data_IF_251752607217
#
_entry.id   IF_251752607217
#
_cell.length_a   1.000
_cell.length_b   1.000
_cell.length_c   1.000
_cell.angle_alpha   90.00
_cell.angle_beta   90.00
_cell.angle_gamma   90.00
#
_symmetry.space_group_name_H-M   'P 1'
#
loop_
_entity.id
_entity.type
_entity.pdbx_description
1 polymer ?
#
# COMPACT_ATOMS: atom_id res chain seq x y z
N UNK A 1 46.12 19.59 9.86
CA UNK A 1 46.16 18.84 8.63
C UNK A 1 47.05 19.66 7.72
N UNK A 2 47.39 19.05 6.59
CA UNK A 2 48.32 19.59 5.99
C UNK A 2 47.89 20.81 4.74
N UNK A 3 48.97 21.55 4.72
CA UNK A 3 48.55 23.21 3.83
C UNK A 3 47.93 22.40 2.38
N UNK A 4 46.87 23.17 2.77
CA UNK A 4 46.01 23.46 1.32
C UNK A 4 44.59 21.77 1.48
N UNK A 5 44.90 22.06 2.74
CA UNK A 5 43.62 20.70 2.71
C UNK A 5 42.61 21.47 3.37
N UNK A 6 41.42 20.68 2.28
CA UNK A 6 40.05 21.71 3.52
C UNK A 6 38.88 20.67 3.41
N UNK A 7 38.44 20.56 4.62
CA UNK A 7 37.45 19.44 5.11
C UNK A 7 36.02 20.34 4.52
N UNK A 8 35.12 19.43 3.99
CA UNK A 8 33.95 19.37 3.45
C UNK A 8 33.36 18.61 4.28
N UNK A 9 32.08 19.13 5.53
CA UNK A 9 31.50 18.25 6.50
C UNK A 9 30.13 18.51 5.55
N UNK A 10 29.66 19.23 4.65
CA UNK A 10 28.41 19.61 4.61
C UNK A 10 27.59 18.39 4.31
N UNK A 11 27.35 17.06 3.99
CA UNK A 11 26.86 15.98 4.01
C UNK A 11 26.62 15.22 5.22
N UNK A 12 27.82 14.83 5.97
CA UNK A 12 28.14 14.50 7.36
C UNK A 12 28.05 15.34 8.66
N UNK A 13 27.57 16.65 8.51
CA UNK A 13 27.02 18.24 9.37
C UNK A 13 25.73 17.48 9.82
N UNK A 14 24.71 17.47 8.44
CA UNK A 14 23.40 17.20 8.71
C UNK A 14 23.19 16.01 9.25
N UNK A 15 23.94 14.64 9.22
CA UNK A 15 23.55 13.72 9.90
C UNK A 15 24.22 14.03 11.10
N UNK A 16 25.52 14.36 11.73
CA UNK A 16 25.94 14.52 13.38
C UNK A 16 24.54 15.49 13.82
N UNK A 17 24.23 16.26 12.84
CA UNK A 17 23.41 17.37 13.54
C UNK A 17 22.12 16.61 13.98
N UNK A 18 21.43 15.54 13.14
CA UNK A 18 20.51 14.90 13.40
C UNK A 18 20.32 14.56 14.24
N UNK A 19 21.20 13.42 14.98
CA UNK A 19 22.03 12.68 16.07
C UNK A 19 21.76 13.00 16.86
N UNK A 20 22.33 14.36 17.19
CA UNK A 20 22.50 15.06 18.11
C UNK A 20 20.89 16.11 18.44
N UNK A 21 20.62 16.52 17.72
CA UNK A 21 18.94 17.04 18.41
C UNK A 21 17.90 15.53 18.51
N UNK A 22 18.10 14.60 17.97
CA UNK A 22 17.02 14.22 18.45
C UNK A 22 17.67 13.17 19.89
N UNK A 23 19.17 12.74 20.28
CA UNK A 23 19.47 12.97 21.37
C UNK A 23 19.17 14.03 22.51
N UNK A 24 19.48 15.10 22.18
CA UNK A 24 18.82 16.24 22.87
C UNK A 24 16.80 15.77 23.33
N UNK A 25 16.32 16.00 22.68
CA UNK A 25 14.98 16.47 22.74
C UNK A 25 14.55 14.79 23.46
N UNK A 26 15.38 13.96 22.92
CA UNK A 26 14.86 12.21 23.94
C UNK A 26 14.80 12.44 25.13
N UNK A 27 16.00 13.69 25.97
CA UNK A 27 16.50 13.62 27.60
C UNK A 27 14.98 14.48 27.79
N UNK A 28 13.60 15.06 27.00
CA UNK A 28 13.07 15.68 27.41
C UNK A 28 11.96 14.36 27.95
N UNK A 29 12.41 13.03 27.60
CA UNK A 29 11.08 12.08 28.18
C UNK A 29 10.24 11.46 27.00
N UNK A 30 10.51 11.98 25.76
CA UNK A 30 9.86 11.59 24.52
C UNK A 30 10.32 11.08 23.67
N UNK A 31 9.68 9.72 22.87
CA UNK A 31 10.27 9.69 21.46
C UNK A 31 10.26 10.72 20.72
N UNK A 32 11.06 10.64 19.72
CA UNK A 32 11.51 11.50 18.66
C UNK A 32 12.09 10.79 17.50
N UNK A 33 12.06 11.42 16.14
CA UNK A 33 11.98 11.15 15.21
C UNK A 33 12.64 12.67 14.23
N UNK A 34 13.87 12.74 14.25
CA UNK A 34 14.53 13.68 13.44
C UNK A 34 14.79 13.92 12.00
N UNK A 35 14.53 14.77 11.38
CA UNK A 35 14.89 14.86 9.53
C UNK A 35 15.23 16.10 9.19
N UNK A 36 16.58 15.93 8.81
CA UNK A 36 17.75 17.05 8.12
C UNK A 36 18.07 16.90 6.89
N UNK A 37 16.87 17.40 5.81
CA UNK A 37 17.43 17.26 4.36
C UNK A 37 17.54 15.58 3.81
N UNK A 38 17.34 14.65 4.79
CA UNK A 38 17.38 13.50 3.89
C UNK A 38 18.35 12.32 5.29
N UNK A 39 18.74 13.59 5.95
CA UNK A 39 19.15 12.53 6.80
C UNK A 39 18.33 12.42 8.29
N UNK A 40 17.99 10.84 8.93
CA UNK A 40 17.05 10.61 9.61
C UNK A 40 17.56 10.61 10.90
N UNK A 41 17.34 10.73 12.20
CA UNK A 41 17.23 10.23 13.49
C UNK A 41 16.75 9.82 14.61
N UNK A 42 16.57 8.65 15.20
CA UNK A 42 15.59 8.44 16.02
C UNK A 42 16.10 8.58 17.57
N UNK A 43 15.51 8.34 18.57
CA UNK A 43 15.63 8.72 19.70
C UNK A 43 14.77 8.39 21.21
N UNK A 44 15.04 7.61 22.09
CA UNK A 44 14.32 7.54 23.07
C UNK A 44 12.54 6.43 22.87
N UNK A 45 11.72 6.33 23.36
CA UNK A 45 10.97 5.21 22.88
C UNK A 45 9.64 5.82 21.53
N UNK A 46 10.13 4.40 20.92
CA UNK A 46 9.29 4.78 19.89
C UNK A 46 8.00 4.36 19.63
N UNK A 47 6.68 5.42 18.84
CA UNK A 47 5.44 5.09 19.07
C UNK A 47 5.38 3.72 18.57
N UNK A 48 4.02 2.67 19.16
CA UNK A 48 3.60 1.86 18.76
C UNK A 48 3.24 1.77 17.42
N UNK A 49 4.00 0.59 16.93
CA UNK A 49 4.31 0.20 15.11
C UNK A 49 5.35 0.66 14.96
N UNK A 50 6.20 1.65 15.53
CA UNK A 50 7.52 2.75 14.91
C UNK A 50 7.15 3.62 14.16
N UNK A 51 8.08 4.41 13.56
CA UNK A 51 8.17 5.18 12.85
C UNK A 51 8.22 4.87 11.50
N UNK A 52 6.96 5.38 10.92
CA UNK A 52 6.72 5.18 9.08
C UNK A 52 7.82 6.43 8.32
N UNK A 53 8.88 5.91 7.26
CA UNK A 53 9.51 6.77 7.27
C UNK A 53 9.33 6.35 5.73
N UNK A 54 9.02 7.50 4.46
CA UNK A 54 9.08 7.24 3.42
C UNK A 54 10.51 6.77 2.66
N UNK A 55 10.61 6.34 1.83
CA UNK A 55 12.28 6.27 1.28
C UNK A 55 12.00 6.25 -0.29
N UNK A 56 12.06 7.25 -1.16
CA UNK A 56 11.90 7.64 -2.29
C UNK A 56 13.69 8.39 -3.29
N UNK A 57 13.56 8.21 -4.43
CA UNK A 57 14.97 8.92 -4.85
C UNK A 57 15.01 10.66 -4.90
N UNK A 58 14.00 11.25 -4.27
CA UNK A 58 13.66 12.96 -3.62
C UNK A 58 13.09 12.59 -1.80
N UNK A 59 13.77 13.18 -1.18
CA UNK A 59 13.92 13.16 0.18
C UNK A 59 12.89 14.38 0.49
N UNK A 60 12.56 15.10 -0.64
CA UNK A 60 11.56 16.62 -0.58
C UNK A 60 10.38 16.32 -1.07
N UNK A 61 10.03 15.25 -1.38
CA UNK A 61 8.66 15.00 -2.13
C UNK A 61 8.69 13.24 -2.41
N UNK A 62 7.21 13.10 -1.46
CA UNK A 62 6.89 11.49 -1.61
C UNK A 62 6.42 11.25 -3.03
N UNK A 63 6.83 10.11 -3.87
CA UNK A 63 6.45 9.58 -4.78
C UNK A 63 5.09 8.61 -4.82
N UNK A 64 4.39 8.55 -5.76
CA UNK A 64 3.64 7.59 -5.32
C UNK A 64 4.14 5.99 -5.52
N UNK A 65 3.64 5.02 -5.05
CA UNK A 65 4.57 3.76 -4.97
C UNK A 65 6.06 3.79 -4.29
N UNK A 66 6.83 5.03 -3.77
CA UNK A 66 7.90 5.15 -2.94
C UNK A 66 7.64 4.58 -1.84
N UNK A 67 8.08 3.24 -1.10
CA UNK A 67 8.35 2.27 -0.45
C UNK A 67 8.51 3.39 1.11
N UNK A 68 7.32 2.48 2.12
CA UNK A 68 7.65 2.82 3.96
C UNK A 68 8.38 1.80 4.38
N UNK A 69 9.00 2.82 4.97
CA UNK A 69 9.85 1.66 6.19
C UNK A 69 9.51 2.33 7.30
N UNK A 70 9.57 1.18 8.58
CA UNK A 70 9.60 1.03 10.05
C UNK A 70 10.87 1.06 10.43
N UNK A 71 10.99 2.35 11.35
CA UNK A 71 12.27 3.11 11.76
C UNK A 71 11.92 2.78 13.39
N UNK A 72 12.26 1.71 13.83
CA UNK A 72 12.10 1.67 15.45
C UNK A 72 13.39 1.93 16.27
N UNK A 73 14.27 2.61 16.14
CA UNK A 73 15.66 2.97 16.37
C UNK A 73 16.54 2.79 15.40
N UNK A 74 17.52 3.77 15.93
CA UNK A 74 19.07 4.15 15.05
C UNK A 74 18.55 5.35 14.10
N UNK A 75 19.24 5.09 12.96
CA UNK A 75 19.21 6.28 11.89
C UNK A 75 19.08 5.55 10.64
N UNK A 76 18.66 6.51 9.43
CA UNK A 76 18.46 6.14 8.39
C UNK A 76 18.88 7.64 7.30
N UNK A 77 19.55 7.26 6.37
CA UNK A 77 20.36 8.36 5.11
C UNK A 77 20.07 8.04 4.15
N UNK A 78 19.67 8.66 2.82
CA UNK A 78 19.44 8.24 1.77
C UNK A 78 20.61 9.48 0.43
N UNK A 79 21.37 8.80 -0.10
CA UNK A 79 22.36 9.31 -1.16
C UNK A 79 21.90 9.39 -2.37
N UNK A 80 21.35 10.37 -3.02
CA UNK A 80 21.00 10.25 -4.51
C UNK A 80 21.82 11.49 -5.41
N UNK A 81 21.81 10.56 -6.43
CA UNK A 81 22.66 11.70 -8.01
C UNK A 81 21.67 12.28 -8.47
N UNK A 82 20.07 12.06 -8.03
CA UNK A 82 19.38 12.34 -9.24
C UNK A 82 18.93 14.27 -8.64
N UNK A 83 18.76 14.28 -6.94
CA UNK A 83 18.19 15.80 -6.10
C UNK A 83 19.42 16.77 -6.51
N UNK A 84 20.42 16.83 -6.43
CA UNK A 84 21.11 17.94 -6.73
C UNK A 84 22.40 17.59 -8.23
N UNK A 85 21.70 17.38 -8.85
CA UNK A 85 22.54 17.83 -10.65
C UNK A 85 22.00 18.68 -11.36
N UNK A 86 22.92 19.19 -12.36
CA UNK A 86 23.53 20.15 -12.81
C UNK A 86 24.17 19.51 -14.23
N UNK A 87 23.39 20.54 -15.30
CA UNK A 87 24.79 20.34 -16.90
C UNK A 87 25.93 21.47 -16.66
N UNK A 88 27.06 20.73 -16.85
CA UNK A 88 28.24 21.30 -17.42
C UNK A 88 29.39 20.86 -18.29
N UNK A 89 29.06 21.82 -19.27
CA UNK A 89 29.86 21.32 -20.58
C UNK A 89 29.06 20.38 -21.74
N UNK A 90 27.77 20.43 -21.71
CA UNK A 90 27.45 19.40 -21.85
C UNK A 90 26.93 18.06 -21.29
N UNK A 91 27.41 17.83 -19.88
CA UNK A 91 27.59 16.88 -19.52
C UNK A 91 26.59 17.02 -18.04
N UNK A 92 25.56 15.86 -18.08
CA UNK A 92 25.21 15.95 -16.46
C UNK A 92 25.90 15.99 -15.52
N UNK A 93 26.00 16.34 -14.53
CA UNK A 93 27.22 16.58 -12.93
C UNK A 93 25.77 16.60 -11.61
N UNK A 94 26.60 15.73 -11.00
CA UNK A 94 26.28 15.93 -9.34
C UNK A 94 27.08 16.33 -8.49
N UNK A 95 26.18 16.69 -7.29
CA UNK A 95 27.50 16.46 -6.17
C UNK A 95 28.28 15.79 -5.29
N UNK A 96 28.31 14.40 -5.52
CA UNK A 96 29.17 13.49 -5.44
C UNK A 96 29.90 12.67 -5.68
N UNK A 97 31.20 13.07 -5.75
CA UNK A 97 32.87 13.21 -6.37
C UNK A 97 33.22 11.75 -6.09
N UNK A 98 34.11 11.26 -6.75
CA UNK A 98 35.11 9.93 -6.85
C UNK A 98 36.70 10.34 -5.87
N UNK A 99 36.97 10.30 -4.90
CA UNK A 99 38.04 10.85 -4.10
C UNK A 99 39.50 10.37 -4.86
N UNK A 100 39.08 8.94 -5.88
CA UNK A 100 39.83 8.47 -6.41
C UNK A 100 40.48 9.11 -7.59
N UNK A 101 39.35 9.86 -8.60
CA UNK A 101 39.58 10.27 -9.81
C UNK A 101 39.45 11.48 -9.36
N UNK A 102 38.64 12.30 -8.91
CA UNK A 102 37.72 13.70 -8.71
C UNK A 102 37.13 13.89 -9.46
N UNK A 103 36.39 12.64 -10.30
CA UNK A 103 34.98 13.17 -10.91
C UNK A 103 34.38 12.19 -10.44
N UNK A 104 32.79 12.05 -11.58
CA UNK A 104 31.94 11.86 -11.03
C UNK A 104 32.70 9.89 -11.03
N UNK A 105 31.78 9.47 -9.33
CA UNK A 105 31.42 7.65 -9.74
C UNK A 105 30.82 7.21 -10.93
N UNK A 106 31.22 5.69 -10.95
CA UNK A 106 30.89 5.25 -11.96
C UNK A 106 28.75 5.45 -11.39
N UNK A 107 28.21 5.52 -13.12
CA UNK A 107 26.85 6.02 -12.98
C UNK A 107 25.95 4.29 -12.80
N UNK A 108 26.43 3.48 -11.55
CA UNK A 108 25.41 2.10 -11.25
C UNK A 108 24.69 2.64 -10.19
N UNK A 109 24.03 3.09 -8.99
CA UNK A 109 23.47 3.38 -8.50
C UNK A 109 23.01 4.40 -8.51
N UNK A 110 21.75 5.23 -8.83
CA UNK A 110 21.13 6.36 -8.75
C UNK A 110 20.87 6.93 -7.33
N UNK A 111 20.44 5.72 -6.53
CA UNK A 111 20.02 6.11 -5.11
C UNK A 111 20.20 4.76 -4.28
N UNK A 112 20.66 4.84 -2.71
CA UNK A 112 21.45 4.21 -1.93
C UNK A 112 20.57 5.01 -0.75
N UNK A 113 20.01 4.08 0.00
CA UNK A 113 19.27 4.23 1.51
C UNK A 113 19.67 3.52 2.51
N UNK A 114 20.42 3.69 3.78
CA UNK A 114 21.05 3.03 4.39
C UNK A 114 20.66 2.97 5.85
N UNK A 115 20.97 2.12 6.39
CA UNK A 115 19.72 2.32 7.65
C UNK A 115 21.01 1.76 8.73
N UNK A 116 21.39 2.19 9.70
CA UNK A 116 22.40 2.15 10.61
C UNK A 116 22.21 2.65 12.23
N UNK A 117 23.09 2.42 12.85
CA UNK A 117 23.14 2.62 14.91
C UNK A 117 23.33 4.52 15.00
N UNK A 118 23.85 5.17 14.33
CA UNK A 118 23.64 6.70 14.10
C UNK A 118 23.51 7.52 12.61
N UNK A 119 22.97 8.11 12.53
CA UNK A 119 22.79 8.96 11.13
C UNK A 119 23.80 9.16 10.62
N UNK A 120 25.26 9.30 10.81
CA UNK A 120 26.20 9.85 10.67
C UNK A 120 26.78 8.82 9.91
N UNK A 121 26.90 7.47 10.39
CA UNK A 121 27.52 6.08 9.48
C UNK A 121 26.72 5.76 8.42
N UNK A 122 24.97 5.89 9.01
CA UNK A 122 24.35 5.57 7.38
C UNK A 122 24.32 6.75 6.27
N UNK A 123 24.71 7.78 6.47
CA UNK A 123 25.23 8.87 5.53
C UNK A 123 26.25 8.75 4.89
N UNK A 124 27.26 8.52 5.43
CA UNK A 124 28.92 8.17 5.44
C UNK A 124 28.95 6.50 3.92
N UNK A 125 27.79 5.85 4.74
CA UNK A 125 27.73 3.86 4.09
C UNK A 125 26.66 4.62 2.54
N UNK A 126 25.90 5.37 2.57
CA UNK A 126 25.21 5.28 1.68
C UNK A 126 25.74 6.17 0.61
N UNK A 127 26.62 7.20 0.92
CA UNK A 127 27.76 7.93 0.12
C UNK A 127 28.81 7.04 -0.47
N UNK A 128 29.27 6.02 0.48
CA UNK A 128 29.97 5.21 0.24
C UNK A 128 30.03 4.41 -1.10
N UNK A 129 28.86 3.77 -0.99
CA UNK A 129 27.89 2.59 -1.84
C UNK A 129 27.98 3.15 -3.39
N UNK A 130 27.32 5.08 -3.54
CA UNK A 130 27.54 5.46 -4.59
C UNK A 130 28.56 5.69 -5.27
N UNK A 131 30.15 5.95 -4.34
CA UNK A 131 31.22 5.85 -5.02
C UNK A 131 31.73 4.73 -5.24
N UNK A 132 31.40 3.62 -5.00
CA UNK A 132 31.55 2.19 -4.88
C UNK A 132 31.52 1.62 -6.17
N UNK A 133 30.19 2.04 -6.67
CA UNK A 133 29.27 1.32 -7.70
C UNK A 133 29.39 -0.09 -7.68
N UNK A 134 29.79 -0.98 -8.42
CA UNK A 134 29.67 -2.12 -8.47
C UNK A 134 30.09 -2.80 -7.41
N UNK A 135 29.48 -4.01 -6.42
CA UNK A 135 29.66 -4.62 -5.39
C UNK A 135 29.39 -3.85 -4.38
N UNK A 136 28.71 -3.08 -4.08
CA UNK A 136 28.18 -2.14 -3.04
C UNK A 136 27.05 -2.52 -2.24
N UNK A 137 26.25 -3.66 -2.62
CA UNK A 137 25.47 -4.40 -2.32
C UNK A 137 25.97 -5.70 -1.19
N UNK A 138 27.10 -6.66 -2.01
CA UNK A 138 27.92 -7.34 -1.28
C UNK A 138 28.74 -6.64 0.04
N UNK A 139 29.11 -5.41 0.02
CA UNK A 139 29.87 -4.77 0.91
C UNK A 139 29.08 -4.39 2.21
N UNK A 140 27.57 -3.70 1.56
CA UNK A 140 26.75 -3.26 2.72
C UNK A 140 26.10 -4.39 3.68
N UNK A 141 26.32 -5.50 2.73
CA UNK A 141 25.47 -6.90 3.27
C UNK A 141 26.71 -7.37 4.22
N UNK A 142 28.25 -7.25 3.67
CA UNK A 142 29.25 -7.80 4.67
C UNK A 142 29.43 -6.97 5.72
N UNK A 143 28.90 -5.61 5.88
CA UNK A 143 29.23 -4.53 7.05
C UNK A 143 28.15 -4.56 7.79
N UNK A 144 27.00 -5.70 7.65
CA UNK A 144 25.76 -5.82 8.36
C UNK A 144 24.73 -3.91 8.47
N UNK A 145 25.04 -3.72 7.41
CA UNK A 145 24.18 -2.60 7.34
C UNK A 145 22.80 -3.14 6.21
N UNK A 146 22.00 -2.89 6.90
CA UNK A 146 20.72 -2.87 5.92
C UNK A 146 20.72 -1.63 5.32
N UNK A 147 20.39 -1.90 3.71
CA UNK A 147 20.20 -0.86 2.45
C UNK A 147 18.94 -1.43 1.53
N UNK A 148 18.92 -0.21 1.19
CA UNK A 148 18.06 -0.48 0.13
C UNK A 148 19.15 0.47 -1.30
N UNK A 149 19.05 -0.28 -2.49
CA UNK A 149 20.02 0.41 -3.61
C UNK A 149 19.08 -0.04 -4.85
N UNK A 150 19.06 1.59 -5.50
CA UNK A 150 17.87 1.98 -6.74
C UNK A 150 19.54 2.35 -7.93
N UNK A 151 19.49 1.01 -8.95
CA UNK A 151 19.75 1.58 -10.68
C UNK A 151 19.36 1.78 -11.16
N UNK A 152 20.05 3.03 -12.09
CA UNK A 152 19.76 4.06 -13.27
C UNK A 152 18.67 3.07 -14.05
N UNK A 153 18.83 1.87 -14.28
CA UNK A 153 17.94 0.79 -15.13
C UNK A 153 16.59 0.74 -14.14
N UNK A 154 16.42 1.48 -12.96
CA UNK A 154 15.26 1.00 -12.30
C UNK A 154 15.17 -0.52 -10.95
N UNK A 155 16.54 -1.12 -11.39
CA UNK A 155 16.18 -2.26 -10.38
C UNK A 155 16.66 -2.15 -9.18
N UNK A 156 16.43 -2.88 -8.40
CA UNK A 156 16.24 -2.56 -6.99
C UNK A 156 16.89 -3.79 -6.36
N UNK A 157 17.35 -3.46 -5.60
CA UNK A 157 18.63 -4.48 -4.52
C UNK A 157 18.19 -3.92 -3.24
N UNK A 158 18.06 -4.99 -2.02
CA UNK A 158 17.84 -4.60 -0.77
C UNK A 158 18.92 -5.59 0.03
N UNK A 159 19.32 -5.37 0.58
CA UNK A 159 20.50 -6.12 1.69
C UNK A 159 19.98 -6.23 2.67
N UNK A 160 20.30 -6.91 4.08
CA UNK A 160 20.04 -7.20 5.70
C UNK A 160 18.79 -7.10 5.60
N UNK A 161 18.24 -8.27 5.26
CA UNK A 161 16.64 -8.64 5.43
C UNK A 161 15.94 -8.75 6.61
N UNK A 162 15.00 -7.51 6.75
CA UNK A 162 13.76 -7.64 7.60
C UNK A 162 13.57 -6.10 8.68
N UNK A 163 14.44 -5.55 8.25
CA UNK A 163 14.38 -4.24 8.83
C UNK A 163 14.23 -2.83 8.01
N UNK A 164 14.26 -2.95 6.05
CA UNK A 164 14.35 -1.92 6.08
C UNK A 164 13.06 -2.00 5.07
N UNK A 165 12.09 -2.65 4.58
CA UNK A 165 11.13 -2.50 4.02
C UNK A 165 10.07 -3.77 5.14
N UNK A 166 9.05 -3.20 4.88
CA UNK A 166 7.40 -3.78 5.14
C UNK A 166 7.37 -4.62 3.83
N UNK A 167 7.32 -5.92 4.50
CA UNK A 167 7.05 -7.17 3.00
C UNK A 167 6.10 -6.80 1.95
N UNK A 168 6.33 -5.75 1.35
CA UNK A 168 5.71 -5.08 0.04
C UNK A 168 4.87 -6.34 -0.90
N UNK A 169 4.83 -7.49 -0.97
CA UNK A 169 4.48 -8.86 -0.89
C UNK A 169 2.80 -8.86 -0.92
N UNK A 170 2.81 -8.74 0.72
CA UNK A 170 1.38 -8.57 1.58
C UNK A 170 0.69 -7.19 1.08
N UNK A 171 1.38 -6.46 0.94
CA UNK A 171 0.90 -5.36 0.39
C UNK A 171 -0.30 -5.22 -1.19
N UNK A 172 0.73 -6.19 -2.20
CA UNK A 172 0.50 -6.55 -2.79
C UNK A 172 -0.90 -7.53 -3.33
N UNK A 173 -0.53 -8.82 -2.37
CA UNK A 173 -1.08 -9.51 -2.03
C UNK A 173 -2.80 -8.95 -1.68
N UNK A 174 -3.18 -8.13 -0.56
CA UNK A 174 -4.17 -7.18 -0.10
C UNK A 174 -4.90 -6.22 -1.30
N UNK A 175 -3.92 -5.80 -2.00
CA UNK A 175 -4.11 -4.79 -2.88
C UNK A 175 -4.65 -5.89 -4.26
N UNK A 176 -4.57 -6.84 -5.06
CA UNK A 176 -4.71 -7.80 -5.86
C UNK A 176 -6.18 -8.38 -5.09
N UNK A 177 -5.81 -8.77 -4.39
CA UNK A 177 -7.25 -9.63 -3.95
C UNK A 177 -8.39 -8.92 -3.43
N UNK A 178 -8.22 -7.58 -2.84
CA UNK A 178 -9.24 -6.54 -3.07
C UNK A 178 -9.90 -6.46 -4.42
N UNK A 179 -9.10 -6.13 -5.54
CA UNK A 179 -9.48 -5.71 -6.45
C UNK A 179 -9.70 -7.22 -7.54
N UNK A 180 -9.62 -7.90 -7.29
CA UNK A 180 -10.68 -9.02 -7.79
C UNK A 180 -11.72 -9.56 -6.60
N UNK A 181 -11.49 -9.66 -5.58
CA UNK A 181 -12.73 -9.58 -4.74
C UNK A 181 -14.01 -8.55 -5.14
N UNK A 182 -13.51 -7.40 -5.43
CA UNK A 182 -14.40 -6.58 -5.96
C UNK A 182 -15.25 -6.90 -7.20
N UNK A 183 -14.21 -7.43 -8.50
CA UNK A 183 -14.47 -7.77 -9.46
C UNK A 183 -15.73 -8.91 -9.48
N UNK A 184 -15.58 -9.99 -8.41
CA UNK A 184 -16.43 -11.36 -8.40
C UNK A 184 -17.69 -11.26 -7.58
N UNK A 185 -17.44 -9.57 -6.34
CA UNK A 185 -18.67 -9.50 -6.11
C UNK A 185 -19.46 -8.77 -7.03
N UNK A 186 -18.88 -7.71 -7.93
CA UNK A 186 -20.00 -7.20 -8.81
C UNK A 186 -20.55 -8.09 -9.63
N UNK A 187 -20.09 -8.97 -9.91
CA UNK A 187 -20.25 -10.05 -10.77
C UNK A 187 -21.13 -10.95 -10.53
N UNK A 188 -21.03 -11.40 -9.20
CA UNK A 188 -22.34 -11.84 -8.14
C UNK A 188 -23.45 -10.80 -7.97
N UNK A 189 -23.48 -10.01 -7.74
CA UNK A 189 -24.34 -8.90 -7.85
C UNK A 189 -25.33 -8.48 -8.84
N UNK A 190 -24.35 -8.76 -9.75
CA UNK A 190 -25.18 -8.75 -11.39
C UNK A 190 -26.10 -10.10 -11.57
N UNK A 191 -25.44 -11.35 -11.48
CA UNK A 191 -26.02 -12.06 -11.26
C UNK A 191 -27.43 -12.59 -10.83
N UNK A 192 -27.14 -11.85 -9.67
CA UNK A 192 -28.49 -11.94 -8.25
C UNK A 192 -29.38 -11.15 -9.07
N UNK A 193 -28.75 -10.13 -9.61
CA UNK A 193 -30.21 -8.98 -10.01
C UNK A 193 -30.96 -10.15 -11.42
N UNK A 194 -30.14 -10.31 -12.08
CA UNK A 194 -30.33 -11.49 -13.38
C UNK A 194 -31.47 -12.00 -13.33
N UNK A 195 -30.90 -12.64 -12.08
CA UNK A 195 -31.40 -14.44 -11.46
C UNK A 195 -32.79 -14.94 -11.29
N UNK A 196 -34.04 -13.91 -11.26
CA UNK A 196 -35.43 -13.39 -11.07
C UNK A 196 -35.72 -13.04 -11.96
N UNK A 197 -35.35 -12.49 -13.33
CA UNK A 197 -35.41 -12.43 -14.66
C UNK A 197 -35.41 -14.09 -15.50
N UNK A 198 -36.35 -14.18 -16.09
CA UNK A 198 -36.32 -15.43 -16.95
C UNK A 198 -35.10 -15.57 -18.05
N UNK A 199 -34.19 -14.87 -17.83
CA UNK A 199 -33.40 -14.59 -18.52
C UNK A 199 -32.48 -16.29 -18.98
N UNK A 200 -33.00 -16.91 -19.26
CA UNK A 200 -32.22 -18.58 -19.04
C UNK A 200 -32.42 -18.66 -20.96
N UNK A 201 -31.25 -18.17 -21.76
CA UNK A 201 -31.48 -18.92 -23.07
C UNK A 201 -30.89 -20.17 -23.28
N UNK A 202 -31.27 -21.16 -24.34
CA UNK A 202 -30.57 -22.36 -24.73
C UNK A 202 -29.36 -22.31 -24.54
N UNK A 203 -28.55 -21.45 -24.28
CA UNK A 203 -26.70 -21.15 -24.08
C UNK A 203 -26.78 -21.18 -22.53
N UNK A 204 -27.47 -20.66 -21.63
CA UNK A 204 -27.36 -19.89 -20.75
C UNK A 204 -28.80 -20.69 -19.58
N UNK A 205 -28.24 -21.98 -19.34
CA UNK A 205 -29.48 -22.34 -18.07
C UNK A 205 -29.70 -21.93 -16.97
N UNK A 206 -30.99 -22.16 -16.03
CA UNK A 206 -30.50 -21.51 -14.58
C UNK A 206 -30.10 -21.85 -14.11
N UNK A 207 -29.76 -23.12 -13.89
CA UNK A 207 -28.75 -24.29 -12.93
C UNK A 207 -27.16 -23.83 -13.51
N UNK A 208 -27.01 -22.97 -14.43
CA UNK A 208 -25.70 -22.23 -14.71
C UNK A 208 -25.34 -20.78 -13.96
N UNK A 209 -26.41 -20.01 -14.08
CA UNK A 209 -26.16 -18.71 -13.12
C UNK A 209 -26.15 -18.99 -11.93
N UNK A 210 -27.29 -20.06 -11.52
CA UNK A 210 -27.20 -20.11 -10.20
C UNK A 210 -25.72 -20.55 -9.29
N UNK A 211 -25.08 -21.61 -10.05
CA UNK A 211 -23.91 -22.18 -10.20
C UNK A 211 -23.03 -21.06 -9.86
N UNK A 212 -22.96 -20.43 -10.91
CA UNK A 212 -22.25 -19.40 -11.20
C UNK A 212 -22.17 -18.07 -10.12
N UNK A 213 -23.13 -18.00 -9.93
CA UNK A 213 -23.59 -17.19 -8.69
C UNK A 213 -23.06 -17.66 -7.12
N UNK A 214 -23.03 -18.88 -6.89
CA UNK A 214 -22.31 -19.50 -5.95
C UNK A 214 -21.06 -19.89 -5.70
N UNK A 215 -20.42 -20.03 -6.92
CA UNK A 215 -19.33 -20.26 -7.48
C UNK A 215 -18.06 -18.95 -6.73
N UNK A 216 -18.89 -17.44 -7.63
CA UNK A 216 -18.15 -16.33 -7.42
C UNK A 216 -18.06 -15.64 -6.49
N UNK A 217 -19.28 -16.16 -5.35
CA UNK A 217 -19.94 -15.99 -3.94
C UNK A 217 -18.44 -16.54 -3.65
N UNK A 218 -18.58 -17.84 -3.23
CA UNK A 218 -16.99 -18.65 -2.55
C UNK A 218 -15.98 -17.88 -2.92
N UNK A 219 -15.52 -17.58 -4.00
CA UNK A 219 -14.20 -17.44 -4.63
C UNK A 219 -14.32 -15.87 -3.75
N UNK A 220 -15.24 -14.75 -4.07
CA UNK A 220 -15.14 -13.83 -3.57
C UNK A 220 -15.15 -13.63 -2.08
N UNK A 221 -15.53 -14.61 -1.40
CA UNK A 221 -15.43 -14.63 0.13
C UNK A 221 -14.15 -15.30 -0.07
N UNK A 222 -13.14 -16.25 -0.44
CA UNK A 222 -11.93 -16.77 0.00
C UNK A 222 -10.74 -15.42 -0.28
N UNK A 223 -11.32 -14.65 -1.31
CA UNK A 223 -10.31 -13.47 -1.52
C UNK A 223 -10.36 -12.24 -0.82
N UNK A 224 -11.38 -12.01 -0.20
CA UNK A 224 -12.16 -11.14 1.27
C UNK A 224 -11.23 -11.80 2.26
N UNK A 225 -11.40 -12.95 2.69
CA UNK A 225 -10.91 -13.47 3.64
C UNK A 225 -9.21 -13.29 3.57
N UNK A 226 -8.36 -13.40 2.62
CA UNK A 226 -7.10 -13.00 2.13
C UNK A 226 -6.71 -11.29 2.25
N UNK A 227 -7.57 -10.65 1.96
CA UNK A 227 -7.24 -9.27 1.53
C UNK A 227 -7.27 -9.21 3.09
N UNK A 228 -8.36 -9.01 3.61
CA UNK A 228 -8.64 -9.04 5.07
C UNK A 228 -7.40 -9.26 5.81
N UNK A 229 -7.37 -10.87 5.77
CA UNK A 229 -5.65 -11.23 7.07
C UNK A 229 -4.41 -10.51 6.26
N UNK A 230 -4.45 -10.32 4.89
CA UNK A 230 -2.85 -9.66 4.33
C UNK A 230 -3.19 -7.98 5.24
N UNK A 231 -4.00 -7.63 5.06
CA UNK A 231 -4.21 -6.01 5.76
C UNK A 231 -3.53 -5.81 7.36
N UNK A 232 -4.67 -7.20 7.75
CA UNK A 232 -4.52 -7.16 9.36
C UNK A 232 -3.40 -7.49 9.78
N UNK A 233 -2.31 -8.51 9.15
CA UNK A 233 -0.68 -9.02 9.53
C UNK A 233 0.22 -7.88 8.98
N UNK A 234 -0.43 -6.74 8.09
CA UNK A 234 0.74 -6.08 7.29
C UNK A 234 1.41 -5.19 8.18
N UNK A 235 2.48 -4.80 7.89
CA UNK A 235 3.09 -3.76 9.33
C UNK A 235 3.38 -2.76 9.02
N UNK A 236 2.54 -2.58 7.90
CA UNK A 236 2.36 -1.28 6.95
C UNK A 236 1.33 -0.20 7.49
N UNK A 237 0.10 -0.64 7.35
CA UNK A 237 -0.73 -0.02 8.02
C UNK A 237 -1.31 -0.41 9.59
N UNK A 238 -1.03 0.18 10.37
CA UNK A 238 -1.07 0.58 11.76
C UNK A 238 -3.04 -0.09 12.30
N UNK A 239 -2.98 -1.38 11.63
CA UNK A 239 -4.74 -1.75 11.76
C UNK A 239 -4.56 -2.87 13.41
N UNK A 240 -5.46 -2.88 14.06
CA UNK A 240 -5.87 -3.28 15.38
C UNK A 240 -6.82 -4.38 14.83
N UNK A 241 -6.63 -5.45 15.60
CA UNK A 241 -7.65 -6.39 15.76
C UNK A 241 -9.32 -5.82 15.71
N UNK A 242 -9.57 -4.61 16.24
CA UNK A 242 -10.91 -4.44 17.00
C UNK A 242 -11.21 -3.59 15.67
N UNK A 243 -10.02 -3.01 14.88
CA UNK A 243 -10.89 -2.00 13.68
C UNK A 243 -11.37 -3.08 12.70
N UNK A 244 -11.08 -4.47 12.71
CA UNK A 244 -11.84 -5.21 11.55
C UNK A 244 -13.26 -6.05 11.95
N UNK A 245 -13.65 -5.16 13.44
CA UNK A 245 -14.98 -5.58 14.03
C UNK A 245 -16.06 -4.53 14.30
N UNK A 246 -15.34 -3.27 14.60
CA UNK A 246 -15.88 -2.46 14.93
C UNK A 246 -15.52 -1.20 14.02
N UNK A 247 -16.46 -0.55 13.09
CA UNK A 247 -16.59 0.37 12.00
C UNK A 247 -16.14 1.86 12.46
N UNK A 248 -15.37 2.53 12.41
CA UNK A 248 -14.90 4.32 12.45
C UNK A 248 -14.42 4.17 13.67
N UNK A 249 -13.53 3.43 14.17
CA UNK A 249 -12.80 3.58 15.63
C UNK A 249 -11.00 3.13 15.51
N UNK A 250 -10.67 3.18 13.72
CA UNK A 250 -9.12 3.01 13.72
C UNK A 250 -9.10 4.90 13.41
N UNK A 251 -7.99 4.92 13.96
CA UNK A 251 -6.87 6.15 13.55
C UNK A 251 -6.65 5.98 12.37
N UNK A 252 -6.65 5.35 11.23
CA UNK A 252 -6.28 5.18 10.52
C UNK A 252 -7.23 5.59 9.35
N UNK A 253 -7.36 6.63 8.19
CA UNK A 253 -8.92 6.63 8.10
C UNK A 253 -9.92 6.13 8.10
N UNK A 254 -10.63 6.76 9.02
CA UNK A 254 -11.52 5.98 9.69
C UNK A 254 -12.82 5.93 8.99
N UNK A 255 -13.15 7.26 7.90
CA UNK A 255 -14.44 7.19 7.36
C UNK A 255 -14.47 5.60 6.24
N UNK A 256 -13.57 5.92 5.52
CA UNK A 256 -12.89 4.66 4.56
C UNK A 256 -12.88 3.39 5.29
N UNK A 257 -11.81 3.28 6.15
CA UNK A 257 -11.73 1.82 7.05
C UNK A 257 -12.89 1.76 7.46
N UNK A 258 -14.27 2.57 8.02
CA UNK A 258 -15.38 1.87 8.86
C UNK A 258 -15.94 1.46 7.69
N UNK A 259 -16.26 2.01 6.36
CA UNK A 259 -17.03 1.56 5.53
C UNK A 259 -16.82 -0.11 5.28
N UNK A 260 -15.40 -0.43 4.99
CA UNK A 260 -14.94 -1.59 4.99
C UNK A 260 -15.44 -2.22 5.71
N UNK A 261 -15.34 -1.87 7.00
CA UNK A 261 -15.50 -2.94 8.51
C UNK A 261 -17.02 -3.12 8.05
N UNK A 262 -18.26 -1.80 7.94
CA UNK A 262 -19.43 -2.51 7.70
C UNK A 262 -19.59 -3.36 6.67
N UNK A 263 -18.94 -3.53 5.41
CA UNK A 263 -19.52 -4.62 4.46
C UNK A 263 -19.01 -5.33 4.81
N UNK A 264 -17.92 -5.82 5.45
CA UNK A 264 -17.02 -6.99 5.92
C UNK A 264 -18.08 -7.71 7.18
N UNK A 265 -18.87 -6.63 7.62
CA UNK A 265 -20.06 -7.51 9.06
C UNK A 265 -20.88 -7.99 8.59
N UNK A 266 -21.52 -6.82 7.38
CA UNK A 266 -22.89 -7.16 6.63
C UNK A 266 -22.75 -9.04 5.61
N UNK A 267 -21.10 -9.00 5.74
CA UNK A 267 -20.76 -10.37 4.58
C UNK A 267 -20.64 -11.35 5.38
N UNK A 268 -19.91 -11.30 6.84
CA UNK A 268 -20.13 -12.20 7.45
C UNK A 268 -21.44 -12.70 8.07
N UNK A 269 -22.43 -11.59 8.15
CA UNK A 269 -23.79 -11.84 8.84
C UNK A 269 -24.75 -12.92 7.28
N UNK A 270 -24.45 -12.32 6.23
CA UNK A 270 -24.89 -13.31 5.11
C UNK A 270 -24.27 -14.47 4.94
N UNK A 271 -22.65 -15.07 5.26
CA UNK A 271 -22.25 -16.04 5.53
C UNK A 271 -23.13 -17.00 6.73
N UNK A 272 -22.81 -16.41 7.47
CA UNK A 272 -23.49 -17.14 8.84
C UNK A 272 -24.98 -17.29 8.26
N UNK A 273 -25.62 -16.54 8.00
CA UNK A 273 -27.12 -16.81 8.00
C UNK A 273 -27.42 -17.99 6.89
N UNK A 274 -26.59 -17.78 5.44
CA UNK A 274 -26.44 -18.90 4.69
C UNK A 274 -26.25 -20.59 5.08
N UNK A 275 -25.41 -20.60 6.01
CA UNK A 275 -24.96 -21.76 6.24
C UNK A 275 -25.82 -22.47 7.86
N UNK A 276 -26.55 -21.23 8.47
CA UNK A 276 -27.59 -21.84 8.82
C UNK A 276 -29.09 -21.91 8.68
N UNK A 277 -29.16 -21.62 7.02
CA UNK A 277 -30.50 -21.17 5.92
C UNK A 277 -31.22 -22.58 6.51
N UNK A 278 -31.03 -23.60 6.78
CA UNK A 278 -31.87 -24.90 7.46
C UNK A 278 -33.03 -24.32 8.32
N UNK A 279 -32.11 -24.04 9.44
CA UNK A 279 -32.53 -23.62 10.52
C UNK A 279 -32.95 -22.05 10.97
N UNK A 280 -33.34 -21.19 10.02
CA UNK A 280 -33.88 -19.36 9.83
C UNK A 280 -34.94 -19.37 8.96
N UNK A 281 -36.06 -19.17 9.31
CA UNK A 281 -37.51 -18.57 8.72
C UNK A 281 -36.70 -18.12 7.49
N UNK A 282 -37.22 -18.75 6.50
CA UNK A 282 -37.13 -18.25 5.08
C UNK A 282 -37.53 -16.74 4.41
N UNK A 283 -38.15 -15.87 5.09
CA UNK A 283 -38.36 -14.93 5.22
C UNK A 283 -36.98 -13.52 5.45
N UNK A 284 -36.91 -13.97 6.83
CA UNK A 284 -35.76 -13.71 7.40
C UNK A 284 -34.75 -13.81 6.77
N UNK A 285 -34.18 -14.95 6.24
CA UNK A 285 -32.71 -15.39 5.56
C UNK A 285 -33.01 -14.14 4.12
N UNK A 286 -34.11 -14.23 3.47
CA UNK A 286 -34.30 -13.38 2.43
C UNK A 286 -33.85 -12.05 2.46
N UNK A 287 -35.00 -11.13 3.49
CA UNK A 287 -33.96 -10.02 4.30
C UNK A 287 -32.90 -9.73 4.50
N UNK A 288 -32.31 -10.61 5.40
CA UNK A 288 -30.88 -10.59 5.42
C UNK A 288 -30.23 -10.93 3.92
N UNK A 289 -30.51 -12.03 3.20
CA UNK A 289 -29.82 -11.75 2.21
C UNK A 289 -29.75 -10.24 1.02
N UNK A 290 -30.90 -9.57 0.79
CA UNK A 290 -30.95 -8.07 0.71
C UNK A 290 -29.77 -7.62 0.98
N UNK A 291 -29.46 -7.45 2.39
CA UNK A 291 -28.22 -6.50 2.86
C UNK A 291 -27.04 -6.62 1.96
N UNK A 292 -27.07 -7.79 0.82
CA UNK A 292 -25.42 -8.10 0.18
C UNK A 292 -25.69 -7.15 -0.67
N UNK A 293 -27.04 -6.67 -1.25
CA UNK A 293 -26.65 -4.95 -2.19
C UNK A 293 -26.21 -4.13 -1.55
N UNK A 294 -25.89 -3.88 0.00
CA UNK A 294 -25.58 -2.79 0.20
C UNK A 294 -23.95 -2.83 0.66
N UNK A 295 -23.41 -4.01 0.81
CA UNK A 295 -21.94 -5.13 0.82
C UNK A 295 -20.97 -4.35 -0.22
N UNK A 296 -21.90 -4.50 -1.68
CA UNK A 296 -20.97 -4.19 -2.42
C UNK A 296 -20.96 -2.53 -2.78
N UNK A 297 -21.50 -0.92 -3.03
CA UNK A 297 -21.39 0.06 -2.77
C UNK A 297 -20.44 0.50 -2.04
N UNK A 298 -20.73 -0.07 -0.38
CA UNK A 298 -19.69 0.00 1.21
C UNK A 298 -18.43 -0.80 0.02
N UNK A 299 -17.82 -1.48 -0.12
CA UNK A 299 -16.68 -2.04 -0.50
C UNK A 299 -15.83 -1.45 -1.44
N UNK A 300 -17.09 -0.59 -2.53
CA UNK A 300 -16.47 -0.33 -3.57
C UNK A 300 -15.48 1.03 -2.94
N UNK A 301 -16.51 1.75 -2.56
CA UNK A 301 -16.15 2.96 -1.90
C UNK A 301 -14.92 2.90 -0.89
N UNK A 302 -14.96 1.96 0.03
CA UNK A 302 -13.94 1.96 1.07
C UNK A 302 -12.53 1.96 0.20
N UNK A 303 -12.50 1.15 -1.49
CA UNK A 303 -11.67 0.76 -2.50
C UNK A 303 -10.77 2.00 -2.52
N UNK A 304 -12.18 3.00 -3.00
CA UNK A 304 -11.37 4.34 -4.03
C UNK A 304 -11.19 5.33 -2.86
N UNK A 305 -11.75 5.13 -1.72
CA UNK A 305 -11.27 5.89 -0.47
C UNK A 305 -9.80 5.65 0.32
N UNK A 306 -9.83 5.02 0.47
CA UNK A 306 -8.33 4.06 1.15
C UNK A 306 -7.23 3.84 0.06
N UNK A 307 -7.37 3.42 -1.16
CA UNK A 307 -6.32 3.72 -2.35
C UNK A 307 -5.55 4.76 -2.88
N UNK A 308 -4.19 4.99 -2.40
CA UNK A 308 -3.44 6.55 -2.79
C UNK A 308 -3.76 6.29 -3.82
N UNK A 309 -3.73 5.66 -4.82
CA UNK A 309 -3.54 5.99 -6.53
C UNK A 309 -5.37 5.62 -6.86
N UNK A 310 -5.82 5.17 -6.27
CA UNK A 310 -7.20 4.64 -6.23
C UNK A 310 -8.05 5.67 -7.77
N UNK A 311 -8.16 6.91 -7.69
CA UNK A 311 -8.71 7.87 -8.12
C UNK A 311 -7.70 8.20 -9.65
N UNK A 312 -6.83 7.57 -9.99
CA UNK A 312 -5.75 7.69 -10.73
C UNK A 312 -5.76 6.49 -11.74
N UNK A 313 -5.77 6.56 -13.08
CA UNK A 313 -5.15 5.39 -13.87
C UNK A 313 -6.43 4.15 -14.07
N UNK A 314 -6.26 3.14 -13.78
CA UNK A 314 -6.60 2.17 -14.22
C UNK A 314 -7.93 0.97 -13.09
N UNK A 315 -7.45 1.81 -11.70
CA UNK A 315 -8.22 1.62 -10.46
C UNK A 315 -9.31 2.17 -10.50
N UNK A 316 -9.77 3.49 -10.74
CA UNK A 316 -10.81 4.24 -11.10
C UNK A 316 -11.65 4.12 -12.44
N UNK A 317 -10.93 3.36 -13.43
CA UNK A 317 -11.93 3.06 -14.87
C UNK A 317 -12.25 1.63 -14.33
N UNK A 318 -11.63 0.95 -13.79
CA UNK A 318 -12.38 -0.44 -13.48
C UNK A 318 -13.26 -0.17 -12.23
N UNK A 319 -13.43 0.60 -11.26
CA UNK A 319 -14.11 0.93 -10.45
C UNK A 319 -16.01 1.88 -10.71
N UNK A 320 -15.48 2.54 -11.96
CA UNK A 320 -16.31 3.45 -12.92
C UNK A 320 -17.10 2.27 -13.80
N UNK A 321 -16.18 1.28 -14.28
CA UNK A 321 -17.46 0.13 -14.89
C UNK A 321 -17.95 -1.21 -13.96
N UNK A 322 -17.40 -1.08 -12.98
CA UNK A 322 -18.16 -1.91 -12.33
C UNK A 322 -19.31 -1.22 -11.59
N UNK A 323 -19.41 -0.06 -11.37
CA UNK A 323 -20.52 0.64 -11.42
C UNK A 323 -21.61 1.20 -12.11
N UNK A 324 -21.21 1.20 -13.25
CA UNK A 324 -22.23 1.12 -14.45
C UNK A 324 -22.80 -0.03 -15.00
N UNK A 325 -21.80 -1.77 -15.23
CA UNK A 325 -22.29 -2.50 -14.90
C UNK A 325 -23.90 -2.33 -14.22
N UNK A 326 -23.71 -2.70 -12.72
CA UNK A 326 -24.42 -2.83 -11.91
C UNK A 326 -25.73 -1.62 -12.17
N UNK A 327 -25.90 -0.39 -12.29
CA UNK A 327 -26.39 0.10 -12.46
C UNK A 327 -27.61 0.22 -14.22
N UNK A 328 -26.33 -0.39 -15.26
CA UNK A 328 -27.42 -0.81 -16.27
C UNK A 328 -27.97 -2.33 -15.74
N UNK A 329 -27.92 -3.37 -15.33
CA UNK A 329 -28.58 -4.40 -14.60
C UNK A 329 -29.87 -4.15 -13.94
N UNK A 330 -29.31 -2.70 -12.50
CA UNK A 330 -30.66 -2.31 -12.31
C UNK A 330 -31.66 -1.59 -12.96
N UNK A 331 -31.56 -1.13 -13.88
CA UNK A 331 -32.21 -0.13 -15.17
C UNK A 331 -33.03 -1.13 -15.56
N UNK A 332 -32.38 -2.06 -16.12
CA UNK A 332 -32.79 -3.24 -17.21
C UNK A 332 -33.91 -3.80 -16.20
N UNK A 333 -33.67 -4.38 -15.30
CA UNK A 333 -34.28 -4.70 -14.14
C UNK A 333 -36.13 -4.06 -14.04
N UNK A 334 -35.87 -3.13 -14.03
CA UNK A 334 -36.60 -1.82 -13.81
C UNK A 334 -37.26 -1.48 -14.52
N UNK A 335 -37.33 -1.91 -15.98
CA UNK A 335 -37.43 -2.10 -17.35
C UNK A 335 -38.51 -3.10 -17.76
N UNK A 336 -37.58 -3.90 -17.49
CA UNK A 336 -38.40 -5.42 -17.69
C UNK A 336 -39.59 -5.67 -16.53
N UNK A 337 -39.19 -5.33 -15.13
CA UNK A 337 -41.01 -5.16 -14.36
C UNK A 337 -42.06 -4.32 -14.84
N UNK A 338 -41.42 -3.32 -15.73
CA UNK A 338 -42.50 -2.40 -15.93
C UNK A 338 -43.28 -2.66 -17.18
N UNK A 339 -42.63 -3.32 -17.91
CA UNK A 339 -43.08 -4.22 -18.98
C UNK A 339 -43.84 -5.47 -19.08
N UNK A 340 -43.79 -5.81 -17.95
CA UNK A 340 -44.57 -7.55 -16.96
C UNK A 340 -45.61 -6.69 -16.64
N UNK A 341 -45.83 -5.41 -15.83
CA UNK A 341 -46.87 -4.98 -15.32
C UNK A 341 -47.66 -3.97 -16.37
N UNK A 342 -47.45 -3.66 -17.29
CA UNK A 342 -48.11 -2.89 -18.58
C UNK A 342 -48.97 -4.07 -19.29
N UNK A 343 -48.16 -5.40 -19.77
CA UNK A 343 -48.98 -6.63 -20.07
C UNK A 343 -49.47 -6.81 -19.33
N UNK A 344 -49.70 -7.11 -18.29
CA UNK A 344 -50.72 -7.48 -17.64
C UNK A 344 -52.51 -6.30 -17.44
N UNK A 345 -52.03 -5.24 -17.57
CA UNK A 345 -53.27 -4.06 -17.55
C UNK A 345 -53.85 -3.85 -19.00
N UNK A 346 -53.03 -4.32 -19.88
CA UNK A 346 -53.39 -4.78 -21.70
C UNK A 346 -54.55 -6.20 -22.00
#
# INVERSE_FOLDING_TARGET
MPRGVRLDLGSTGKAYAADRAAARIAALGCGVLVSLGGDLATAGPAPEGGWLVGVGDDHRAAAPGDPVVTVRSGALATSSVTGRAWRRGGRAVHHIVDPRTGDLPAPVWRTVSVAARTCVDANAAATAAIVRGEGADAWLDGAGLPARLVGHDGRVVTVGGGGLMPDVSLWHVARASGFVATLLLTATVLLGILGPMRVGTPAWPRFTLAGLHRNFSLLALALLAIHVVSVAVDSYVPITWTDLFVPFVSAYHPVWMGLGTVSFDIFLALLVTSLLRPRINPRMWRVLHWSAYLCWPLALVHGLGIGTDALSGWPLGLSVVCALAVLAGVGWRIAAARKKIMARLS
#
